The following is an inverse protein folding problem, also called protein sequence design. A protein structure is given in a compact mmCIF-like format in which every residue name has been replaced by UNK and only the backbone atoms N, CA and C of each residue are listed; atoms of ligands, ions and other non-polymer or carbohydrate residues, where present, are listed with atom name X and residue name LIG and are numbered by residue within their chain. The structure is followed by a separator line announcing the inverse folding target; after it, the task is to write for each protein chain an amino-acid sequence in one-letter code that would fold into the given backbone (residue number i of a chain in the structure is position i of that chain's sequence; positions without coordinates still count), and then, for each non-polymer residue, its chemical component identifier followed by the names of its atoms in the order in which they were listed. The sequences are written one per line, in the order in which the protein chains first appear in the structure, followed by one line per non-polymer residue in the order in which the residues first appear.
data_IF_452592215040
#
_entry.id   IF_452592215040
#
_cell.length_a   1.000
_cell.length_b   1.000
_cell.length_c   1.000
_cell.angle_alpha   90.00
_cell.angle_beta   90.00
_cell.angle_gamma   90.00
#
_symmetry.space_group_name_H-M   'P 1'
#
loop_
_entity.id
_entity.type
_entity.pdbx_description
1 polymer ?
#
# COMPACT_ATOMS: atom_id res chain seq x y z
N UNK A 1 27.22 4.72 81.42
CA UNK A 1 26.13 5.65 81.33
C UNK A 1 26.85 6.39 80.28
N UNK A 2 25.74 6.88 79.29
CA UNK A 2 25.71 8.13 78.89
C UNK A 2 26.50 8.69 78.15
N UNK A 3 26.41 9.48 76.94
CA UNK A 3 25.42 10.11 76.29
C UNK A 3 25.08 10.18 74.87
N UNK A 4 24.13 10.13 74.45
CA UNK A 4 23.43 10.50 72.80
C UNK A 4 24.17 12.15 72.62
N UNK A 5 24.39 12.66 72.03
CA UNK A 5 23.56 13.48 71.15
C UNK A 5 24.21 14.02 69.97
N UNK A 6 23.62 14.13 68.90
CA UNK A 6 24.36 14.85 67.17
C UNK A 6 23.55 16.32 67.81
N UNK A 7 24.15 17.19 67.11
CA UNK A 7 23.88 17.44 65.64
C UNK A 7 24.37 18.34 64.93
N UNK A 8 23.97 18.14 62.62
CA UNK A 8 23.61 19.76 62.24
C UNK A 8 24.84 20.06 61.97
N UNK A 9 24.95 20.13 60.28
CA UNK A 9 24.81 21.33 59.39
C UNK A 9 25.91 21.12 58.23
N UNK A 10 24.81 21.53 57.00
CA UNK A 10 25.58 22.42 55.91
C UNK A 10 26.74 21.51 54.89
N UNK A 11 26.56 20.73 53.97
CA UNK A 11 26.29 21.79 52.47
C UNK A 11 26.88 22.11 51.40
N UNK A 12 26.82 21.62 50.30
CA UNK A 12 27.66 21.87 49.42
C UNK A 12 29.22 22.07 48.59
N UNK A 13 29.89 21.27 48.17
CA UNK A 13 28.97 21.38 46.71
C UNK A 13 31.30 21.37 45.94
N UNK A 14 30.05 20.81 44.76
CA UNK A 14 31.65 20.52 43.27
C UNK A 14 32.95 19.30 43.66
N UNK A 15 32.89 18.41 42.63
CA UNK A 15 32.56 18.95 41.18
C UNK A 15 33.75 17.57 40.25
N UNK A 16 32.89 17.28 39.15
CA UNK A 16 33.54 16.33 37.89
C UNK A 16 33.25 14.73 37.97
N UNK A 17 33.79 14.29 36.69
CA UNK A 17 32.92 14.59 35.17
C UNK A 17 32.51 13.38 34.79
N UNK A 18 32.01 12.93 33.71
CA UNK A 18 31.36 11.47 33.52
C UNK A 18 29.83 12.33 32.48
N UNK A 19 29.58 13.14 31.84
CA UNK A 19 28.59 13.64 30.81
C UNK A 19 28.81 12.47 29.71
N UNK A 20 28.52 11.12 29.51
CA UNK A 20 28.28 10.24 28.66
C UNK A 20 27.61 11.34 27.46
N UNK A 21 27.82 11.42 25.92
CA UNK A 21 27.24 11.93 24.79
C UNK A 21 25.58 11.12 25.40
N UNK A 22 24.85 12.22 25.61
CA UNK A 22 23.27 11.51 25.54
C UNK A 22 23.38 11.52 24.26
N UNK A 23 22.59 10.27 24.00
CA UNK A 23 21.80 10.20 22.56
C UNK A 23 20.31 10.56 22.89
N UNK A 24 20.82 11.81 22.40
CA UNK A 24 19.52 12.91 21.93
C UNK A 24 19.75 13.43 20.52
N UNK A 25 18.69 13.49 20.25
CA UNK A 25 19.21 14.69 18.30
C UNK A 25 19.54 13.48 17.22
N UNK A 26 19.30 11.99 17.56
CA UNK A 26 18.57 11.45 16.16
C UNK A 26 16.93 11.83 16.65
N UNK A 27 16.92 13.00 15.17
CA UNK A 27 15.39 12.57 14.37
C UNK A 27 14.46 11.64 14.59
N UNK A 28 13.76 11.32 14.57
CA UNK A 28 13.24 9.93 14.47
C UNK A 28 13.45 9.38 13.12
N UNK A 29 14.35 8.51 12.74
CA UNK A 29 13.97 8.16 11.23
C UNK A 29 12.94 7.56 10.90
N UNK A 30 12.14 8.80 9.93
CA UNK A 30 10.73 8.04 9.64
C UNK A 30 10.83 6.23 9.53
N UNK A 31 10.03 5.70 9.94
CA UNK A 31 10.12 4.09 9.61
C UNK A 31 9.96 4.29 8.00
N UNK A 32 10.91 3.16 7.54
CA UNK A 32 10.73 3.12 6.00
C UNK A 32 9.21 3.50 4.87
N UNK A 33 8.69 2.76 6.32
CA UNK A 33 7.31 2.41 6.04
C UNK A 33 6.74 3.65 5.43
N UNK A 34 6.91 4.77 6.77
CA UNK A 34 6.54 6.35 6.51
C UNK A 34 6.92 7.31 5.21
N UNK A 35 7.75 6.76 4.98
CA UNK A 35 8.81 7.26 3.50
C UNK A 35 7.82 6.62 2.72
N UNK A 36 7.80 5.17 2.17
CA UNK A 36 7.26 4.39 0.69
C UNK A 36 5.96 4.94 0.94
N UNK A 37 4.86 5.16 2.14
CA UNK A 37 3.64 5.57 2.22
C UNK A 37 3.53 6.81 1.45
N UNK A 38 4.76 8.09 1.37
CA UNK A 38 4.82 9.26 0.56
C UNK A 38 5.17 9.22 -0.61
N UNK A 39 5.31 8.30 -1.05
CA UNK A 39 5.93 7.97 -2.70
C UNK A 39 5.04 8.52 -3.57
N UNK A 40 5.64 8.56 -4.80
CA UNK A 40 4.99 9.77 -5.70
C UNK A 40 3.52 8.80 -5.96
N UNK A 41 3.66 7.48 -6.57
CA UNK A 41 2.58 6.69 -6.54
C UNK A 41 2.01 6.50 -5.84
N UNK A 42 1.65 6.53 -4.11
CA UNK A 42 0.66 6.48 -3.49
C UNK A 42 0.43 8.17 -2.92
N UNK A 43 0.69 9.04 -2.94
CA UNK A 43 0.45 10.48 -2.70
C UNK A 43 -1.01 11.02 -3.25
N UNK A 44 -1.48 10.32 -4.16
CA UNK A 44 -3.24 10.65 -4.85
C UNK A 44 -3.81 9.95 -3.15
N UNK A 45 -3.59 8.70 -3.47
CA UNK A 45 -4.18 7.69 -2.24
C UNK A 45 -4.26 8.60 -1.40
N UNK A 46 -2.88 8.75 -0.86
CA UNK A 46 -2.72 9.18 0.94
C UNK A 46 -3.24 10.25 0.90
N UNK A 47 -3.03 11.71 0.39
CA UNK A 47 -4.44 12.78 0.51
C UNK A 47 -5.68 12.38 0.70
N UNK A 48 -6.07 10.79 -0.38
CA UNK A 48 -7.70 10.59 -0.19
C UNK A 48 -7.62 9.65 1.17
N UNK A 49 -7.04 9.53 1.81
CA UNK A 49 -6.90 8.53 2.95
C UNK A 49 -7.13 6.73 3.14
N UNK A 50 -6.96 6.91 1.51
CA UNK A 50 -6.50 5.29 1.37
C UNK A 50 -4.99 4.41 1.33
N UNK A 51 -3.73 5.63 1.94
CA UNK A 51 -2.49 4.43 2.16
C UNK A 51 -2.53 4.98 3.79
N UNK A 52 -2.40 3.52 4.79
CA UNK A 52 -1.68 3.30 5.68
C UNK A 52 -0.29 2.77 5.57
N UNK A 53 0.91 3.07 6.97
CA UNK A 53 2.04 2.89 6.59
C UNK A 53 1.56 2.07 7.84
N UNK A 54 2.54 0.55 7.87
CA UNK A 54 2.30 -0.32 8.55
C UNK A 54 3.72 -0.78 9.55
N UNK A 55 3.99 -1.46 10.53
CA UNK A 55 4.91 -2.10 10.96
C UNK A 55 5.45 -2.90 10.13
N UNK A 56 6.79 -3.18 10.07
CA UNK A 56 8.13 -4.08 9.35
C UNK A 56 7.82 -3.87 7.58
N UNK A 57 8.25 -2.68 7.62
CA UNK A 57 8.63 -1.98 6.02
C UNK A 57 7.55 -2.46 5.25
N UNK A 58 5.86 -2.14 5.57
CA UNK A 58 4.97 -2.13 4.83
C UNK A 58 4.03 -1.13 4.32
N UNK A 59 3.10 -0.95 3.67
CA UNK A 59 1.90 -0.05 3.40
C UNK A 59 1.03 -0.72 3.07
N UNK A 60 0.14 -0.23 3.33
CA UNK A 60 -1.50 -0.69 2.72
C UNK A 60 -2.37 0.26 2.11
N UNK A 61 -2.62 0.06 0.90
CA UNK A 61 -3.65 0.68 0.47
C UNK A 61 -5.06 -0.46 -0.07
N UNK A 62 -6.20 0.75 0.32
CA UNK A 62 -6.98 0.32 0.16
C UNK A 62 -8.25 1.14 -0.04
N UNK A 63 -8.76 0.35 -1.49
CA UNK A 63 -9.44 1.31 -2.78
C UNK A 63 -10.52 0.33 -2.67
N UNK A 64 -11.99 1.71 -3.52
CA UNK A 64 -13.26 0.72 -3.98
C UNK A 64 -12.75 1.46 -5.39
N UNK A 65 -12.41 -0.25 -5.83
CA UNK A 65 -12.90 -0.20 -7.70
C UNK A 65 -14.17 -0.05 -7.83
N UNK A 66 -14.50 0.39 -9.18
CA UNK A 66 -15.98 0.48 -9.66
C UNK A 66 -15.76 -0.52 -10.79
N UNK A 67 -16.82 -1.54 -11.05
CA UNK A 67 -17.18 -2.62 -12.30
C UNK A 67 -17.19 -1.85 -13.00
N UNK A 68 -16.68 -0.84 -14.21
CA UNK A 68 -17.42 -0.73 -15.32
C UNK A 68 -16.35 -0.68 -16.45
N UNK A 69 -16.67 -1.93 -17.29
CA UNK A 69 -16.21 -2.65 -18.74
C UNK A 69 -16.67 -3.90 -18.73
N UNK A 70 -16.82 -3.70 -20.07
CA UNK A 70 -17.59 -5.12 -20.70
C UNK A 70 -16.31 -6.70 -20.13
N UNK A 71 -17.49 -7.55 -20.35
CA UNK A 71 -16.98 -8.74 -19.41
C UNK A 71 -15.55 -9.60 -19.51
N UNK A 72 -14.76 -9.90 -18.48
CA UNK A 72 -14.03 -10.74 -18.75
C UNK A 72 -14.19 -11.54 -17.29
N UNK A 73 -15.13 -12.45 -17.35
CA UNK A 73 -15.93 -13.13 -16.21
C UNK A 73 -16.27 -12.38 -15.10
N UNK A 74 -16.13 -11.32 -14.63
CA UNK A 74 -15.84 -10.09 -13.37
C UNK A 74 -17.80 -10.76 -13.09
N UNK A 75 -18.23 -11.24 -11.91
CA UNK A 75 -19.74 -11.17 -11.75
C UNK A 75 -20.61 -9.91 -11.56
N UNK A 76 -21.67 -9.10 -12.09
CA UNK A 76 -22.18 -8.53 -12.18
C UNK A 76 -23.13 -7.27 -10.42
N UNK A 77 -21.38 -7.38 -10.15
CA UNK A 77 -21.03 -6.83 -9.04
C UNK A 77 -21.04 -5.05 -8.84
N UNK A 78 -21.36 -4.43 -8.14
CA UNK A 78 -21.59 -2.61 -8.27
C UNK A 78 -20.23 -2.43 -7.45
N UNK A 79 -19.49 -2.96 -6.92
CA UNK A 79 -18.01 -2.18 -6.75
C UNK A 79 -17.15 -3.54 -6.21
N UNK A 80 -15.71 -3.40 -6.54
CA UNK A 80 -14.54 -4.61 -5.75
C UNK A 80 -13.83 -3.90 -4.71
N UNK A 81 -13.95 -4.17 -3.35
CA UNK A 81 -12.62 -3.74 -2.11
C UNK A 81 -11.69 -4.19 -3.00
N UNK A 82 -10.71 -3.51 -2.90
CA UNK A 82 -9.33 -3.85 -3.12
C UNK A 82 -8.20 -3.56 -2.11
N UNK A 83 -7.60 -4.55 -1.20
CA UNK A 83 -6.66 -4.39 -0.09
C UNK A 83 -5.01 -4.83 -0.75
N UNK A 84 -4.48 -3.75 -1.03
CA UNK A 84 -3.20 -3.95 -1.64
C UNK A 84 -2.25 -3.85 -0.28
N UNK A 85 -1.32 -5.13 0.09
CA UNK A 85 -0.38 -4.83 1.04
C UNK A 85 0.91 -5.22 0.77
N UNK A 86 1.74 -3.82 0.11
CA UNK A 86 3.35 -4.28 -0.59
C UNK A 86 4.23 -4.10 1.04
N UNK A 87 5.01 -5.46 0.83
CA UNK A 87 5.92 -5.75 1.08
C UNK A 87 7.74 -4.99 0.56
N UNK A 88 8.08 -4.12 1.53
CA UNK A 88 9.57 -3.72 0.62
C UNK A 88 10.61 -4.90 0.74
N UNK A 89 11.66 -4.60 0.24
CA UNK A 89 12.80 -5.22 0.02
C UNK A 89 13.82 -4.75 1.35
N UNK A 90 14.45 -5.09 2.74
CA UNK A 90 15.01 -4.77 3.76
C UNK A 90 16.19 -4.43 3.40
N UNK A 91 16.35 -2.65 3.62
CA UNK A 91 17.72 -2.43 3.38
C UNK A 91 17.70 -1.76 1.77
N UNK A 92 16.79 -1.72 1.10
CA UNK A 92 16.67 -1.29 -0.62
C UNK A 92 15.72 -0.29 -0.50
N UNK A 93 15.26 0.24 0.63
CA UNK A 93 14.26 1.62 0.38
C UNK A 93 13.00 1.28 -0.28
N UNK A 94 12.20 1.67 -0.95
CA UNK A 94 10.97 1.29 -1.14
C UNK A 94 10.68 0.50 -2.60
N UNK A 95 11.76 -0.15 -2.62
CA UNK A 95 11.85 -1.52 -3.66
C UNK A 95 10.73 -2.48 -2.83
N UNK A 96 9.60 -3.04 -3.99
CA UNK A 96 8.88 -3.70 -3.85
C UNK A 96 9.32 -5.02 -4.11
N UNK A 97 8.89 -6.17 -3.14
CA UNK A 97 9.41 -7.28 -2.86
C UNK A 97 8.10 -8.40 -3.68
N UNK A 98 6.83 -8.21 -2.98
CA UNK A 98 5.84 -8.61 -3.26
C UNK A 98 4.65 -7.70 -2.98
N UNK A 99 3.48 -7.97 -2.71
CA UNK A 99 2.24 -7.61 -2.94
C UNK A 99 0.78 -8.32 -2.20
N UNK A 100 0.47 -8.53 -1.01
CA UNK A 100 -0.59 -9.15 -0.63
C UNK A 100 -2.04 -8.44 -0.94
N UNK A 101 -2.62 -9.03 -2.03
CA UNK A 101 -3.89 -8.11 -2.15
C UNK A 101 -4.98 -9.08 -2.00
N UNK A 102 -6.08 -8.85 -0.88
CA UNK A 102 -7.58 -9.13 -0.47
C UNK A 102 -8.43 -8.61 -1.61
N UNK A 103 -9.29 -9.09 -2.50
CA UNK A 103 -10.48 -8.55 -2.83
C UNK A 103 -11.46 -8.74 -2.38
N UNK A 104 -12.66 -7.76 -2.23
CA UNK A 104 -14.49 -8.19 -1.69
C UNK A 104 -14.88 -7.57 -2.74
N UNK A 105 -15.92 -8.86 -3.06
CA UNK A 105 -16.83 -8.16 -3.81
C UNK A 105 -18.22 -7.40 -3.33
N UNK A 106 -18.89 -6.84 -3.57
CA UNK A 106 -20.01 -6.22 -3.25
C UNK A 106 -21.04 -5.61 -3.96
N UNK A 107 -22.26 -4.97 -3.77
CA UNK A 107 -23.39 -5.37 -4.41
C UNK A 107 -23.68 -6.19 -5.52
N UNK A 108 -23.19 -7.43 -5.57
CA UNK A 108 -23.70 -8.68 -6.18
C UNK A 108 -25.28 -8.59 -6.15
N UNK A 109 -25.82 -8.64 -6.99
CA UNK A 109 -26.74 -9.38 -7.24
C UNK A 109 -26.87 -11.27 -7.25
N UNK A 110 -26.06 -11.50 -6.18
CA UNK A 110 -26.43 -12.90 -5.99
C UNK A 110 -27.52 -13.05 -4.80
N UNK A 111 -28.11 -14.19 -4.88
CA UNK A 111 -29.46 -14.60 -3.49
C UNK A 111 -28.61 -14.96 -2.95
N UNK A 112 -28.39 -15.00 -1.16
CA UNK A 112 -27.48 -15.82 -0.69
C UNK A 112 -26.31 -16.01 -0.57
N UNK A 113 -25.29 -15.39 -1.23
CA UNK A 113 -23.71 -15.65 -1.46
C UNK A 113 -23.14 -14.41 -1.30
N UNK A 114 -22.88 -14.19 0.40
CA UNK A 114 -21.19 -13.06 0.32
C UNK A 114 -20.25 -14.06 -0.26
N UNK A 115 -19.33 -13.27 -1.69
CA UNK A 115 -18.15 -13.99 -1.62
C UNK A 115 -17.07 -13.50 -0.60
N UNK A 116 -16.83 -14.71 -0.11
CA UNK A 116 -15.38 -14.92 0.45
C UNK A 116 -14.51 -14.07 0.15
N UNK A 117 -14.07 -13.21 0.84
CA UNK A 117 -12.45 -12.59 0.48
C UNK A 117 -11.61 -13.08 -0.06
N UNK A 118 -11.40 -13.14 -1.53
CA UNK A 118 -10.18 -13.81 -2.54
C UNK A 118 -8.96 -12.70 -1.86
N UNK A 119 -7.78 -13.71 -2.04
CA UNK A 119 -6.61 -13.51 -1.28
C UNK A 119 -5.51 -13.96 -2.25
N UNK A 120 -4.27 -12.95 -2.82
CA UNK A 120 -3.47 -13.68 -3.48
C UNK A 120 -2.12 -12.94 -3.86
N UNK A 121 -1.26 -13.17 -3.87
CA UNK A 121 0.19 -12.64 -3.69
C UNK A 121 1.04 -12.74 -5.08
N UNK A 122 1.13 -10.92 -5.14
CA UNK A 122 1.51 -10.17 -6.95
C UNK A 122 3.27 -9.90 -6.93
N UNK A 123 3.44 -9.73 -7.79
CA UNK A 123 5.12 -9.64 -7.84
C UNK A 123 5.64 -8.61 -9.17
N UNK A 124 6.41 -7.79 -8.76
CA UNK A 124 7.14 -6.93 -9.92
C UNK A 124 7.56 -7.83 -11.11
N UNK A 125 7.48 -7.60 -12.40
CA UNK A 125 8.84 -8.13 -13.65
C UNK A 125 9.96 -8.37 -12.83
N UNK A 126 10.30 -7.43 -12.48
CA UNK A 126 12.36 -6.68 -11.88
C UNK A 126 11.95 -5.58 -10.65
N UNK A 127 12.95 -5.44 -10.52
CA UNK A 127 13.21 -4.39 -9.48
C UNK A 127 12.35 -3.37 -10.01
N UNK A 128 11.14 -3.01 -8.77
CA UNK A 128 10.46 -1.14 -9.03
C UNK A 128 10.78 -1.04 -7.43
N UNK A 129 11.07 0.28 -7.56
CA UNK A 129 11.26 1.30 -6.21
C UNK A 129 9.86 2.55 -6.28
N UNK A 130 8.64 2.26 -5.68
CA UNK A 130 7.82 3.16 -5.54
C UNK A 130 8.02 4.34 -5.58
N UNK A 131 9.28 4.86 -4.49
CA UNK A 131 10.03 6.32 -4.27
C UNK A 131 10.73 6.63 -5.57
N UNK A 132 10.54 5.82 -6.77
CA UNK A 132 11.39 6.43 -7.82
C UNK A 132 10.27 7.39 -8.90
N UNK A 133 10.53 8.77 -9.14
CA UNK A 133 9.70 9.23 -9.98
C UNK A 133 9.38 9.38 -11.23
N UNK A 134 10.47 8.27 -11.74
CA UNK A 134 10.45 8.17 -12.85
C UNK A 134 8.83 6.97 -13.35
N UNK A 135 9.06 5.60 -12.38
CA UNK A 135 8.47 4.64 -12.33
C UNK A 135 6.88 4.87 -13.06
N UNK A 136 6.62 5.60 -12.57
CA UNK A 136 4.63 6.25 -13.35
C UNK A 136 3.37 5.56 -13.15
N UNK A 137 3.86 3.74 -13.50
CA UNK A 137 3.34 2.94 -12.79
C UNK A 137 4.19 1.63 -12.75
N UNK A 138 3.37 0.98 -11.53
CA UNK A 138 3.98 -0.48 -11.11
C UNK A 138 2.76 -1.09 -11.40
N UNK A 139 3.36 -2.66 -12.25
CA UNK A 139 2.32 -3.75 -13.24
C UNK A 139 2.97 -5.05 -12.48
N UNK A 140 2.50 -5.93 -11.32
CA UNK A 140 2.42 -6.86 -10.82
C UNK A 140 1.13 -8.31 -11.15
N UNK A 141 1.99 -8.98 -11.18
CA UNK A 141 1.60 -10.42 -11.81
C UNK A 141 1.34 -11.10 -10.67
N UNK A 142 0.86 -12.27 -10.38
CA UNK A 142 0.44 -13.43 -9.63
C UNK A 142 1.94 -14.44 -10.66
N UNK A 143 1.87 -15.35 -10.00
CA UNK A 143 3.25 -16.73 -10.62
C UNK A 143 2.98 -17.25 -11.70
N UNK A 144 1.41 -17.26 -11.45
CA UNK A 144 0.51 -17.96 -12.64
C UNK A 144 0.22 -17.17 -13.86
N UNK A 145 0.24 -15.39 -13.52
CA UNK A 145 -0.16 -14.65 -14.04
C UNK A 145 -1.16 -14.46 -14.92
N UNK A 146 -1.79 -15.01 -13.74
CA UNK A 146 -3.55 -15.06 -14.36
C UNK A 146 -4.19 -13.87 -13.83
N UNK A 147 -3.34 -12.87 -13.01
CA UNK A 147 -4.01 -12.44 -12.48
C UNK A 147 -3.04 -11.04 -12.77
N UNK A 148 -3.74 -10.29 -12.77
CA UNK A 148 -2.51 -8.37 -12.53
C UNK A 148 -2.85 -7.46 -11.64
N UNK A 149 -2.16 -6.75 -11.65
CA UNK A 149 -2.76 -5.19 -10.11
C UNK A 149 -1.69 -4.40 -11.06
N UNK A 150 -2.14 -3.24 -11.81
CA UNK A 150 -1.38 -2.16 -12.38
C UNK A 150 -2.09 -1.04 -11.44
N UNK A 151 -0.91 -0.01 -10.85
CA UNK A 151 -0.69 0.65 -9.69
C UNK A 151 -0.42 2.23 -10.42
N UNK A 152 -1.11 3.16 -11.16
CA UNK A 152 -0.52 4.28 -11.32
C UNK A 152 -1.20 5.51 -10.16
N UNK A 153 -0.47 6.79 -10.54
CA UNK A 153 -0.91 7.78 -9.57
C UNK A 153 -2.25 8.07 -9.59
N UNK A 154 -3.05 7.95 -10.57
CA UNK A 154 -4.17 8.45 -10.75
C UNK A 154 -5.50 7.27 -10.72
N UNK A 155 -5.12 5.77 -10.65
CA UNK A 155 -5.72 4.92 -10.99
C UNK A 155 -5.27 4.12 -10.69
N UNK A 156 -5.92 2.52 -10.44
CA UNK A 156 -5.68 1.41 -9.75
C UNK A 156 -6.53 0.58 -10.68
N UNK A 157 -5.82 -0.41 -11.30
CA UNK A 157 -6.99 -1.72 -12.13
C UNK A 157 -6.27 -3.06 -11.42
N UNK A 158 -7.40 -4.00 -11.18
CA UNK A 158 -7.42 -5.11 -10.97
C UNK A 158 -7.63 -6.34 -11.98
N UNK A 159 -7.24 -7.30 -12.51
CA UNK A 159 -7.81 -7.55 -13.45
C UNK A 159 -7.49 -9.14 -13.02
N UNK A 160 -8.71 -10.34 -13.23
CA UNK A 160 -8.93 -11.78 -13.35
C UNK A 160 -8.42 -11.60 -14.31
N UNK A 161 -8.40 -13.39 -14.21
CA UNK A 161 -8.47 -14.06 -15.28
C UNK A 161 -8.02 -13.87 -16.90
N UNK A 162 -6.98 -13.20 -16.62
CA UNK A 162 -5.72 -12.69 -18.09
C UNK A 162 -5.09 -13.57 -18.31
N UNK A 163 -4.32 -13.72 -19.60
CA UNK A 163 -3.83 -14.34 -20.24
C UNK A 163 -2.02 -13.88 -19.97
N UNK A 164 -1.30 -14.96 -19.42
CA UNK A 164 0.77 -14.44 -19.02
C UNK A 164 1.21 -12.87 -19.21
N UNK A 165 0.66 -13.18 -20.91
CA UNK A 165 1.44 -12.14 -21.99
C UNK A 165 0.41 -11.09 -22.22
N UNK A 166 -0.72 -11.30 -21.89
CA UNK A 166 -1.71 -10.15 -22.28
C UNK A 166 -1.68 -8.71 -22.18
N UNK A 167 -1.93 -7.64 -23.00
CA UNK A 167 -1.95 -6.58 -22.91
C UNK A 167 -2.95 -6.05 -21.67
N UNK A 168 -2.16 -5.52 -20.67
CA UNK A 168 -3.22 -4.94 -19.69
C UNK A 168 -3.48 -3.55 -19.98
N UNK A 169 -4.52 -3.74 -20.63
CA UNK A 169 -5.52 -2.04 -20.76
C UNK A 169 -5.65 -0.98 -19.64
N UNK A 170 -4.94 0.26 -19.58
CA UNK A 170 -5.18 0.90 -18.12
C UNK A 170 -5.75 2.39 -18.98
N UNK A 171 -6.57 2.39 -19.96
CA UNK A 171 -7.69 3.21 -20.16
C UNK A 171 -8.92 2.75 -19.41
N UNK A 172 -9.98 3.56 -19.85
CA UNK A 172 -11.23 3.65 -19.51
C UNK A 172 -11.74 3.34 -20.86
N UNK A 173 -12.17 2.08 -21.55
CA UNK A 173 -12.89 1.53 -22.55
C UNK A 173 -13.57 2.57 -22.99
N UNK A 174 -12.98 3.20 -24.44
CA UNK A 174 -14.50 4.44 -25.49
C UNK A 174 -15.48 3.55 -25.79
N UNK A 175 -16.82 4.10 -25.51
CA UNK A 175 -17.90 3.58 -25.74
C UNK A 175 -17.77 2.87 -27.90
N UNK A 176 -16.85 3.37 -28.05
CA UNK A 176 -16.74 3.25 -29.53
C UNK A 176 -15.29 1.40 -29.80
N UNK A 177 -14.84 1.41 -28.78
CA UNK A 177 -13.88 0.20 -28.91
C UNK A 177 -14.86 -0.79 -28.86
N UNK A 178 -14.88 -1.98 -29.46
CA UNK A 178 -15.52 -3.33 -29.42
C UNK A 178 -15.05 -4.20 -28.56
N UNK A 179 -15.86 -4.68 -27.56
CA UNK A 179 -16.03 -5.24 -26.60
C UNK A 179 -14.52 -6.93 -26.80
N UNK A 180 -14.23 -7.55 -27.65
CA UNK A 180 -13.31 -8.24 -28.27
C UNK A 180 -12.08 -7.70 -27.58
N UNK A 181 -11.69 -6.81 -27.12
CA UNK A 181 -10.22 -6.84 -26.34
C UNK A 181 -10.59 -7.00 -24.57
N UNK A 182 -10.82 -8.33 -24.90
CA UNK A 182 -10.80 -8.74 -23.08
C UNK A 182 -9.60 -8.88 -22.03
N UNK A 183 -9.73 -7.77 -21.66
CA UNK A 183 -8.85 -7.14 -20.39
C UNK A 183 -8.94 -6.11 -19.66
N UNK A 184 -10.28 -5.70 -19.69
CA UNK A 184 -10.56 -4.18 -18.64
C UNK A 184 -10.76 -5.04 -17.02
N UNK A 185 -9.65 -4.33 -16.16
CA UNK A 185 -10.08 -4.85 -14.97
C UNK A 185 -10.56 -3.76 -14.06
N UNK A 186 -10.90 -4.15 -13.24
CA UNK A 186 -11.87 -3.17 -12.15
C UNK A 186 -11.03 -2.20 -11.59
N UNK A 187 -10.99 -0.63 -11.41
CA UNK A 187 -10.83 0.67 -12.02
C UNK A 187 -11.14 0.93 -10.71
N UNK A 188 -10.46 2.17 -10.10
CA UNK A 188 -10.69 2.79 -9.22
C UNK A 188 -11.96 4.21 -9.65
N UNK A 189 -13.53 4.32 -9.56
CA UNK A 189 -13.67 5.79 -10.08
C UNK A 189 -13.46 6.96 -9.55
N UNK A 190 -13.26 7.87 -11.20
CA UNK A 190 -12.43 9.00 -10.21
C UNK A 190 -13.10 10.11 -9.84
N UNK A 191 -14.60 10.02 -9.85
CA UNK A 191 -15.01 10.48 -8.14
C UNK A 191 -14.52 9.82 -6.82
N UNK A 192 -13.85 8.67 -6.73
CA UNK A 192 -13.15 8.82 -5.21
C UNK A 192 -12.27 9.66 -5.11
N UNK A 193 -11.61 10.54 -5.82
CA UNK A 193 -10.59 11.17 -5.52
C UNK A 193 -10.94 12.47 -5.64
N UNK A 194 -11.45 13.95 -4.33
CA UNK A 194 -11.58 14.89 -4.46
C UNK A 194 -10.16 15.96 -4.92
N UNK A 195 -10.61 16.50 -5.95
CA UNK A 195 -9.88 17.75 -6.31
C UNK A 195 -9.66 18.71 -5.11
#
# INVERSE_FOLDING_TARGET
MSLKHAPALLALLLSLPGDAPRAADAKPATPVSGRCAQAPLFQRYARSGMVESLPGNKVRLSVVADVHGADCGTPDCYFTKVRAVFHFAQGKGCQVREVEVSTEDGGCSLEGRSPSPKRETFFPKGPADVADPALGQLTLRTRKADRALVLLARNLFYFEDVKADALLHTTLPTPEEEEDACCWGASIAESHFRD
#
